data_IF_130535509665
#
_entry.id   IF_130535509665
#
_cell.length_a   1.000
_cell.length_b   1.000
_cell.length_c   1.000
_cell.angle_alpha   90.00
_cell.angle_beta   90.00
_cell.angle_gamma   90.00
#
_symmetry.space_group_name_H-M   'P 1'
#
loop_
_entity.id
_entity.type
_entity.pdbx_description
1 polymer ?
#
# COMPACT_ATOMS: atom_id res chain seq x y z
N UNK A 1 -59.88 -24.78 -20.14
CA UNK A 1 -58.38 -23.47 -20.16
C UNK A 1 -58.03 -23.31 -18.94
N UNK A 2 -58.42 -23.22 -17.58
CA UNK A 2 -57.76 -23.54 -16.39
C UNK A 2 -56.60 -23.92 -16.09
N UNK A 3 -56.67 -25.51 -15.81
CA UNK A 3 -55.46 -26.39 -15.93
C UNK A 3 -54.17 -25.89 -15.82
N UNK A 4 -54.00 -25.67 -17.41
CA UNK A 4 -52.59 -25.28 -18.11
C UNK A 4 -51.84 -24.06 -17.25
N UNK A 5 -52.77 -23.25 -17.29
CA UNK A 5 -52.27 -21.71 -16.84
C UNK A 5 -51.68 -22.26 -15.38
N UNK A 6 -52.08 -22.79 -14.64
CA UNK A 6 -51.08 -23.11 -13.17
C UNK A 6 -49.93 -24.04 -13.11
N UNK A 7 -49.87 -24.65 -14.37
CA UNK A 7 -48.25 -25.82 -14.72
C UNK A 7 -47.74 -24.79 -15.11
N UNK A 8 -47.77 -23.90 -16.25
CA UNK A 8 -46.86 -23.17 -16.75
C UNK A 8 -46.65 -21.85 -15.14
N UNK A 9 -47.02 -21.37 -14.43
CA UNK A 9 -47.03 -20.29 -13.42
C UNK A 9 -45.93 -21.16 -12.38
N UNK A 10 -46.16 -22.62 -12.65
CA UNK A 10 -45.54 -23.43 -11.46
C UNK A 10 -44.05 -23.44 -12.09
N UNK A 11 -43.94 -23.95 -13.16
CA UNK A 11 -42.62 -24.44 -14.09
C UNK A 11 -41.96 -22.96 -14.06
N UNK A 12 -42.71 -21.71 -13.95
CA UNK A 12 -41.71 -20.63 -14.60
C UNK A 12 -41.59 -19.73 -12.73
N UNK A 13 -42.02 -20.36 -11.70
CA UNK A 13 -41.68 -20.01 -10.29
C UNK A 13 -40.36 -21.06 -9.96
N UNK A 14 -40.41 -22.00 -10.54
CA UNK A 14 -39.34 -23.22 -9.93
C UNK A 14 -38.33 -23.20 -10.87
N UNK A 15 -38.51 -22.64 -11.89
CA UNK A 15 -37.10 -22.01 -12.95
C UNK A 15 -36.40 -20.60 -12.21
N UNK A 16 -37.45 -19.57 -11.51
CA UNK A 16 -36.78 -18.66 -11.04
C UNK A 16 -36.04 -18.93 -9.44
N UNK A 17 -36.56 -19.50 -8.73
CA UNK A 17 -36.22 -19.91 -7.55
C UNK A 17 -34.91 -20.87 -8.10
N UNK A 18 -34.73 -21.79 -8.68
CA UNK A 18 -33.36 -22.45 -9.08
C UNK A 18 -32.20 -21.36 -9.36
N UNK A 19 -32.93 -20.52 -10.51
CA UNK A 19 -31.44 -19.19 -10.69
C UNK A 19 -31.53 -18.34 -9.47
N UNK A 20 -32.71 -17.96 -8.39
CA UNK A 20 -32.32 -17.03 -7.64
C UNK A 20 -31.26 -18.20 -6.30
N UNK A 21 -31.45 -19.30 -6.03
CA UNK A 21 -31.30 -20.49 -5.29
C UNK A 21 -29.21 -20.66 -5.62
N UNK A 22 -29.22 -20.81 -7.41
CA UNK A 22 -28.24 -21.12 -7.42
C UNK A 22 -27.35 -19.66 -7.22
N UNK A 23 -27.61 -18.30 -7.66
CA UNK A 23 -26.62 -17.45 -7.66
C UNK A 23 -26.84 -16.95 -6.02
N UNK A 24 -27.50 -17.56 -4.93
CA UNK A 24 -27.19 -17.50 -3.96
C UNK A 24 -26.09 -18.01 -3.50
N UNK A 25 -26.19 -19.58 -3.55
CA UNK A 25 -25.17 -20.33 -3.46
C UNK A 25 -23.83 -20.76 -3.78
N UNK A 26 -24.10 -19.70 -4.79
CA UNK A 26 -22.85 -19.25 -5.93
C UNK A 26 -22.04 -17.64 -5.39
N UNK A 27 -22.65 -16.85 -4.51
CA UNK A 27 -22.20 -16.21 -3.68
C UNK A 27 -21.88 -15.88 -2.43
N UNK A 28 -22.57 -17.58 -1.92
CA UNK A 28 -22.23 -17.88 -0.35
C UNK A 28 -21.07 -18.50 -0.18
N UNK A 29 -20.92 -19.64 -1.65
CA UNK A 29 -19.55 -20.22 -1.75
C UNK A 29 -18.70 -19.54 -1.88
N UNK A 30 -18.49 -18.60 -3.35
CA UNK A 30 -17.44 -17.49 -3.29
C UNK A 30 -17.55 -16.49 -2.37
N UNK A 31 -18.15 -16.29 -1.36
CA UNK A 31 -18.58 -15.15 0.01
C UNK A 31 -17.38 -16.21 0.79
N UNK A 32 -17.44 -17.48 1.09
CA UNK A 32 -17.25 -18.64 1.80
C UNK A 32 -15.56 -19.01 1.80
N UNK A 33 -15.67 -19.30 -0.01
CA UNK A 33 -14.57 -19.14 -0.67
C UNK A 33 -13.20 -18.10 -0.59
N UNK A 34 -13.88 -17.00 0.07
CA UNK A 34 -13.02 -15.48 0.29
C UNK A 34 -13.01 -15.43 1.56
N UNK A 35 -13.46 -16.03 2.42
CA UNK A 35 -13.46 -16.32 4.05
C UNK A 35 -12.24 -17.44 4.14
N UNK A 36 -12.54 -18.29 3.24
CA UNK A 36 -11.72 -19.74 3.60
C UNK A 36 -9.75 -19.09 3.35
N UNK A 37 -9.90 -18.26 1.95
CA UNK A 37 -9.15 -18.24 2.25
C UNK A 37 -8.08 -16.65 2.65
N UNK A 38 -8.91 -16.02 3.45
CA UNK A 38 -8.78 -15.12 4.68
C UNK A 38 -7.95 -16.07 5.79
N UNK A 39 -8.38 -17.38 5.88
CA UNK A 39 -7.82 -18.60 6.99
C UNK A 39 -7.06 -19.34 6.55
N UNK A 40 -6.61 -19.30 5.54
CA UNK A 40 -5.61 -20.28 4.94
C UNK A 40 -3.86 -19.91 5.64
N UNK A 41 -3.11 -21.06 6.21
CA UNK A 41 -2.13 -20.44 6.65
C UNK A 41 -1.69 -19.88 5.53
N UNK A 42 -0.71 -18.82 5.59
CA UNK A 42 0.28 -18.11 4.65
C UNK A 42 1.29 -18.82 4.76
N UNK A 43 2.06 -19.66 3.79
CA UNK A 43 3.43 -20.60 3.60
C UNK A 43 4.04 -20.06 3.02
N UNK A 44 5.51 -20.06 3.59
CA UNK A 44 6.48 -19.09 2.80
C UNK A 44 7.60 -20.13 2.75
N UNK A 45 8.11 -20.15 1.69
CA UNK A 45 9.65 -20.11 1.08
C UNK A 45 10.82 -19.72 1.05
N UNK A 46 11.75 -20.10 1.54
CA UNK A 46 12.85 -19.06 1.96
C UNK A 46 14.35 -19.89 0.67
N UNK A 47 14.54 -18.95 -0.37
CA UNK A 47 15.82 -19.11 -0.89
C UNK A 47 16.92 -18.23 -0.97
N UNK A 48 18.37 -18.69 -1.23
CA UNK A 48 19.06 -17.58 -1.36
C UNK A 48 19.57 -16.93 -2.60
N UNK A 49 19.09 -16.28 -3.44
CA UNK A 49 19.42 -15.60 -4.88
C UNK A 49 20.60 -14.95 -5.34
N UNK A 50 20.71 -15.26 -6.81
CA UNK A 50 22.24 -14.52 -6.92
C UNK A 50 21.85 -12.61 -7.21
N UNK A 51 23.16 -11.96 -6.90
CA UNK A 51 22.91 -10.73 -6.66
C UNK A 51 23.50 -9.87 -8.15
N UNK A 52 23.80 -10.51 -9.00
CA UNK A 52 23.76 -9.67 -10.30
C UNK A 52 22.75 -9.08 -10.96
N UNK A 53 21.53 -9.50 -10.50
CA UNK A 53 20.43 -9.15 -11.07
C UNK A 53 19.51 -7.96 -10.42
N UNK A 54 20.00 -7.45 -9.65
CA UNK A 54 19.20 -6.78 -8.46
C UNK A 54 19.63 -5.02 -8.68
N UNK A 55 19.19 -4.43 -9.07
CA UNK A 55 19.53 -2.73 -9.61
C UNK A 55 19.58 -2.14 -8.14
N UNK A 56 20.45 -1.67 -8.18
CA UNK A 56 20.47 -0.26 -7.18
C UNK A 56 21.66 0.30 -6.73
N UNK A 57 22.04 1.18 -6.34
CA UNK A 57 23.52 2.35 -6.35
C UNK A 57 24.41 1.74 -5.24
N UNK A 58 24.13 0.62 -4.78
CA UNK A 58 25.02 -0.22 -3.68
C UNK A 58 25.21 -1.56 -3.95
N UNK A 59 26.27 -2.24 -4.28
CA UNK A 59 26.54 -3.72 -4.19
C UNK A 59 25.89 -4.50 -3.13
N UNK A 60 25.54 -5.44 -3.80
CA UNK A 60 24.27 -6.66 -2.50
C UNK A 60 25.93 -7.31 -2.29
N UNK A 61 25.56 -7.61 -0.92
CA UNK A 61 26.19 -8.87 0.00
C UNK A 61 25.47 -10.40 -0.35
N UNK A 62 24.45 -10.20 -0.29
CA UNK A 62 23.19 -11.25 0.21
C UNK A 62 21.82 -11.10 -0.58
N UNK A 63 21.22 -11.77 -1.20
CA UNK A 63 20.46 -11.53 -1.66
C UNK A 63 19.04 -12.37 -1.00
N UNK A 64 18.19 -12.61 -0.29
CA UNK A 64 17.27 -13.60 0.17
C UNK A 64 16.15 -13.48 -0.51
N UNK A 65 15.18 -14.45 -1.64
CA UNK A 65 13.51 -14.38 -1.73
C UNK A 65 12.92 -14.96 -0.65
N UNK A 66 11.98 -14.72 -0.87
CA UNK A 66 10.72 -15.00 0.20
C UNK A 66 9.73 -15.44 -1.00
N UNK A 67 8.92 -16.49 -1.10
CA UNK A 67 7.71 -16.24 -1.67
C UNK A 67 6.49 -17.07 -1.03
N UNK A 68 5.57 -15.91 -0.92
CA UNK A 68 4.47 -16.75 0.24
C UNK A 68 3.32 -17.29 -0.78
N UNK A 69 2.96 -18.26 -0.21
CA UNK A 69 1.97 -19.31 -1.04
C UNK A 69 0.65 -18.89 -0.12
N UNK A 70 -0.60 -19.10 -0.52
CA UNK A 70 -1.67 -19.15 -0.10
C UNK A 70 -2.43 -20.32 -1.01
N UNK A 71 -2.91 -21.14 -0.35
CA UNK A 71 -3.44 -22.40 -0.50
C UNK A 71 -3.15 -23.06 -1.92
N UNK A 72 -1.18 -23.81 -1.47
CA UNK A 72 0.07 -23.88 -2.17
C UNK A 72 -0.11 -23.28 -3.47
N UNK A 73 -0.27 -22.19 -4.20
CA UNK A 73 -0.47 -21.30 -5.06
C UNK A 73 0.58 -19.85 -4.86
N UNK A 74 1.22 -19.54 -5.42
CA UNK A 74 2.28 -18.42 -5.08
C UNK A 74 1.13 -17.16 -5.39
N UNK A 75 1.56 -16.74 -4.00
CA UNK A 75 0.69 -15.34 -4.38
C UNK A 75 1.38 -14.17 -4.57
N UNK A 76 3.13 -14.12 -3.67
CA UNK A 76 3.60 -12.74 -3.96
C UNK A 76 5.08 -13.38 -3.55
N UNK A 77 6.11 -12.57 -4.12
CA UNK A 77 7.40 -12.69 -3.79
C UNK A 77 8.30 -11.36 -3.14
N UNK A 78 9.16 -11.41 -1.77
CA UNK A 78 9.50 -10.31 -1.92
C UNK A 78 11.03 -10.86 -1.93
N UNK A 79 12.46 -9.97 -2.04
CA UNK A 79 13.40 -9.54 -2.14
C UNK A 79 14.29 -9.02 -0.77
N UNK A 80 15.09 -9.56 0.40
CA UNK A 80 15.72 -9.10 1.13
C UNK A 80 16.88 -9.02 0.53
N UNK A 81 17.28 -7.71 0.12
CA UNK A 81 19.03 -7.48 -0.42
C UNK A 81 19.84 -6.80 1.18
N UNK A 82 20.60 -7.76 1.44
CA UNK A 82 21.86 -7.21 2.28
C UNK A 82 22.95 -5.82 1.46
N UNK A 83 23.09 -5.19 2.31
CA UNK A 83 24.04 -4.19 1.26
C UNK A 83 24.77 -3.83 2.46
N UNK A 84 25.73 -2.55 2.68
CA UNK A 84 26.66 -1.28 2.84
C UNK A 84 26.29 -0.21 2.18
N UNK A 85 25.39 0.52 2.61
CA UNK A 85 25.07 1.98 2.20
C UNK A 85 26.91 2.72 2.13
N UNK A 86 26.29 4.04 1.77
CA UNK A 86 27.65 5.19 1.94
C UNK A 86 28.31 5.36 2.54
N UNK A 87 27.92 4.91 4.03
CA UNK A 87 28.50 5.24 4.77
C UNK A 87 29.47 4.34 5.39
N UNK A 88 29.72 2.63 4.52
CA UNK A 88 29.83 1.45 4.55
C UNK A 88 29.06 0.76 6.37
N UNK A 89 28.05 1.15 6.59
CA UNK A 89 27.21 0.83 7.60
C UNK A 89 26.36 -0.82 6.91
N UNK A 90 26.00 -1.80 7.73
CA UNK A 90 25.09 -2.69 6.93
C UNK A 90 24.02 -2.13 7.11
N UNK A 91 23.02 -2.25 5.63
CA UNK A 91 21.73 -1.96 6.10
C UNK A 91 21.28 -3.24 5.07
N UNK A 92 19.74 -3.19 4.80
CA UNK A 92 18.71 -4.08 4.07
C UNK A 92 17.91 -3.52 3.13
N UNK A 93 17.22 -4.09 2.07
CA UNK A 93 16.62 -2.84 1.56
C UNK A 93 15.28 -4.65 0.97
N UNK A 94 13.85 -4.44 1.10
CA UNK A 94 12.87 -5.39 0.94
C UNK A 94 12.79 -4.73 -0.62
N UNK A 95 12.79 -5.71 -1.53
CA UNK A 95 12.58 -5.19 -2.79
C UNK A 95 11.76 -6.30 -3.77
N UNK A 96 11.07 -5.84 -4.86
CA UNK A 96 10.34 -6.59 -5.29
C UNK A 96 10.98 -7.24 -6.67
N UNK A 97 10.92 -8.95 -6.90
CA UNK A 97 11.55 -9.19 -8.10
C UNK A 97 10.80 -8.87 -9.09
N UNK A 98 11.74 -9.00 -10.14
CA UNK A 98 11.31 -8.82 -11.60
C UNK A 98 10.45 -10.46 -12.03
N UNK A 99 9.53 -10.03 -12.81
CA UNK A 99 8.81 -10.91 -13.00
C UNK A 99 8.41 -10.89 -14.78
N UNK A 100 7.99 -12.00 -15.44
CA UNK A 100 7.62 -12.30 -16.77
C UNK A 100 6.46 -11.20 -16.92
N UNK A 101 6.14 -10.68 -17.99
CA UNK A 101 5.13 -9.70 -18.16
C UNK A 101 3.86 -10.67 -18.84
N UNK A 102 3.50 -11.58 -18.28
CA UNK A 102 2.49 -12.35 -19.46
C UNK A 102 1.43 -11.43 -19.64
N UNK A 103 0.97 -11.21 -21.07
CA UNK A 103 0.07 -10.40 -21.46
C UNK A 103 -1.21 -10.54 -21.32
N UNK A 104 -1.61 -11.34 -20.12
CA UNK A 104 -3.21 -11.20 -20.00
C UNK A 104 -3.58 -11.33 -18.29
N UNK A 105 -2.30 -11.02 -17.10
CA UNK A 105 -2.81 -10.83 -15.95
C UNK A 105 -1.41 -9.88 -15.43
N UNK A 106 -1.30 -8.52 -15.24
CA UNK A 106 -0.46 -8.52 -14.85
C UNK A 106 0.65 -8.85 -13.36
N UNK A 107 1.28 -9.12 -13.59
CA UNK A 107 2.09 -9.68 -12.32
C UNK A 107 2.08 -8.20 -11.42
N UNK A 108 1.50 -7.90 -10.26
CA UNK A 108 1.69 -6.80 -9.43
C UNK A 108 2.79 -7.04 -8.89
N UNK A 109 3.55 -7.92 -8.39
CA UNK A 109 5.24 -8.17 -7.98
C UNK A 109 5.90 -6.98 -9.30
N UNK A 110 6.26 -7.52 -10.22
CA UNK A 110 6.91 -7.08 -11.13
C UNK A 110 6.37 -5.30 -11.53
N UNK A 111 5.11 -5.36 -11.74
CA UNK A 111 4.87 -3.81 -11.84
C UNK A 111 5.54 -3.07 -10.77
N UNK A 112 4.78 -3.16 -9.19
CA UNK A 112 5.60 -2.50 -7.87
C UNK A 112 6.92 -2.72 -8.67
N UNK A 113 7.77 -3.30 -8.91
CA UNK A 113 9.27 -3.37 -9.39
C UNK A 113 9.36 -2.02 -10.27
N UNK A 114 9.21 -2.25 -11.34
CA UNK A 114 8.96 -1.31 -12.47
C UNK A 114 8.45 0.17 -11.72
N UNK A 115 7.56 0.16 -11.06
CA UNK A 115 7.42 1.75 -10.44
C UNK A 115 8.40 2.41 -9.21
N UNK A 116 9.10 1.34 -8.53
CA UNK A 116 10.36 1.68 -7.50
C UNK A 116 11.49 2.24 -8.27
N UNK A 117 11.85 1.09 -9.26
CA UNK A 117 13.17 1.68 -9.82
C UNK A 117 12.25 3.16 -11.04
N UNK A 118 11.64 2.95 -11.52
CA UNK A 118 11.20 4.54 -12.29
C UNK A 118 11.25 5.67 -11.25
N UNK A 119 10.96 5.36 -9.94
CA UNK A 119 10.65 6.70 -8.54
C UNK A 119 11.90 7.14 -8.42
N UNK A 120 12.72 5.66 -8.04
CA UNK A 120 14.24 5.77 -7.39
C UNK A 120 15.23 6.59 -8.49
N UNK A 121 14.80 7.15 -9.78
CA UNK A 121 15.38 7.37 -10.76
C UNK A 121 15.44 9.09 -10.75
N UNK A 122 13.53 8.95 -10.61
CA UNK A 122 13.44 10.23 -10.70
C UNK A 122 13.55 11.51 -9.03
N UNK A 123 13.51 10.41 -8.09
CA UNK A 123 14.55 10.57 -6.43
C UNK A 123 15.62 10.92 -7.02
N UNK A 124 16.65 10.25 -7.80
CA UNK A 124 18.18 10.39 -7.93
C UNK A 124 18.33 11.70 -8.58
N UNK A 125 17.50 11.88 -9.61
CA UNK A 125 17.69 13.32 -10.74
C UNK A 125 16.85 14.45 -10.13
N UNK A 126 15.92 14.85 -9.38
CA UNK A 126 15.58 15.57 -9.17
C UNK A 126 14.96 16.05 -7.69
N UNK A 127 15.64 15.20 -6.87
CA UNK A 127 16.08 15.59 -5.53
C UNK A 127 16.92 16.14 -5.07
N UNK A 128 17.22 17.38 -4.49
CA UNK A 128 19.05 18.06 -3.81
C UNK A 128 19.29 16.83 -3.23
N UNK A 129 20.83 16.41 -3.03
CA UNK A 129 21.53 15.17 -2.70
C UNK A 129 21.25 15.70 -1.07
N UNK A 130 20.94 16.59 -0.86
CA UNK A 130 20.81 16.94 0.93
C UNK A 130 18.74 16.54 0.84
N UNK A 131 18.89 16.51 0.18
CA UNK A 131 17.43 16.39 0.38
C UNK A 131 16.59 15.32 1.38
N UNK A 132 16.33 15.34 2.68
CA UNK A 132 15.28 14.37 3.34
C UNK A 132 13.95 13.74 3.01
N UNK A 133 13.44 12.28 3.04
CA UNK A 133 12.52 11.72 2.40
C UNK A 133 11.96 10.61 3.59
N UNK A 134 10.68 11.33 3.75
CA UNK A 134 10.30 10.86 4.82
C UNK A 134 9.50 9.95 4.05
N UNK A 135 8.91 8.56 4.85
CA UNK A 135 7.83 7.43 3.91
C UNK A 135 8.25 6.33 5.16
N UNK A 136 7.57 5.62 5.14
CA UNK A 136 7.47 4.26 6.16
C UNK A 136 8.69 3.64 6.12
N UNK A 137 9.03 2.74 6.97
CA UNK A 137 10.49 2.37 7.13
C UNK A 137 10.91 1.17 5.96
N UNK A 138 10.14 0.50 5.38
CA UNK A 138 10.51 -0.51 3.84
C UNK A 138 10.36 0.66 2.73
N UNK A 139 9.62 1.12 2.46
CA UNK A 139 10.07 2.13 1.17
C UNK A 139 11.42 3.05 1.36
N UNK A 140 11.47 3.50 2.69
CA UNK A 140 12.90 4.06 3.17
C UNK A 140 14.29 3.39 2.46
N UNK A 141 14.04 2.01 3.25
CA UNK A 141 14.88 0.69 2.93
C UNK A 141 15.26 1.00 1.37
N UNK A 142 14.21 1.13 0.56
CA UNK A 142 13.99 0.79 -1.41
C UNK A 142 14.90 2.06 -1.58
N UNK A 143 14.33 3.20 -0.98
CA UNK A 143 14.89 4.78 -1.52
C UNK A 143 16.24 5.00 -1.21
N UNK A 144 16.59 4.43 0.06
CA UNK A 144 18.08 4.63 0.37
C UNK A 144 18.97 3.36 -0.95
N UNK A 145 18.24 2.12 -0.65
CA UNK A 145 18.99 1.52 -1.68
C UNK A 145 19.00 1.37 -3.71
N UNK A 146 17.68 2.19 -4.11
CA UNK A 146 17.78 2.07 -5.30
C UNK A 146 18.56 3.49 -5.65
N UNK A 147 18.28 4.69 -5.21
CA UNK A 147 18.48 6.19 -5.19
C UNK A 147 19.68 6.69 -4.46
N UNK A 148 20.04 5.69 -3.33
CA UNK A 148 20.92 6.37 -2.65
C UNK A 148 20.74 7.72 -1.76
N UNK A 149 19.84 7.98 -1.91
CA UNK A 149 18.89 8.70 -0.98
C UNK A 149 19.06 8.75 0.71
N UNK A 150 18.76 9.41 1.50
CA UNK A 150 18.44 9.33 2.95
C UNK A 150 16.99 9.43 3.17
N UNK A 151 17.01 8.39 3.32
CA UNK A 151 15.30 8.17 3.95
C UNK A 151 15.32 8.35 5.85
N UNK A 152 14.30 8.63 6.21
CA UNK A 152 14.13 9.41 7.44
C UNK A 152 14.14 8.33 8.30
N UNK A 153 13.22 6.91 7.81
CA UNK A 153 13.31 5.64 8.57
C UNK A 153 13.79 4.57 7.62
N UNK A 154 14.73 3.73 7.99
CA UNK A 154 14.98 2.39 6.73
C UNK A 154 14.97 1.43 8.24
N UNK A 155 14.47 1.27 9.24
CA UNK A 155 14.58 -0.29 9.90
C UNK A 155 13.26 0.09 10.45
N UNK A 156 12.71 -1.18 10.66
CA UNK A 156 11.33 -1.78 11.34
C UNK A 156 11.65 -2.13 12.79
N UNK A 157 10.77 -1.98 13.98
CA UNK A 157 10.80 -2.27 15.01
C UNK A 157 9.91 -3.71 15.29
N UNK A 158 10.17 -3.92 16.76
CA UNK A 158 9.23 -5.02 17.51
C UNK A 158 7.87 -5.24 17.51
N UNK A 159 7.36 -4.13 17.36
CA UNK A 159 5.91 -3.63 16.82
C UNK A 159 5.54 -4.28 15.54
N UNK A 160 6.22 -3.80 14.11
CA UNK A 160 5.96 -4.77 12.90
C UNK A 160 5.99 -6.15 12.79
N UNK A 161 6.66 -6.87 13.62
CA UNK A 161 6.30 -8.50 13.79
C UNK A 161 5.24 -8.79 13.89
N UNK A 162 4.21 -8.37 15.01
CA UNK A 162 2.93 -8.58 15.41
C UNK A 162 1.89 -9.08 14.11
N UNK A 163 2.47 -8.58 13.03
CA UNK A 163 1.82 -8.70 11.82
C UNK A 163 2.47 -10.88 11.03
N UNK A 164 1.95 -11.36 10.88
CA UNK A 164 2.49 -12.63 10.79
C UNK A 164 3.37 -12.44 9.34
N UNK A 165 2.81 -11.56 8.25
CA UNK A 165 3.42 -11.73 7.29
C UNK A 165 4.77 -11.27 7.21
N UNK A 166 5.25 -9.85 8.29
CA UNK A 166 6.63 -9.48 8.35
C UNK A 166 7.20 -10.08 9.78
N UNK A 167 6.86 -11.22 10.40
CA UNK A 167 6.77 -12.36 11.44
C UNK A 167 7.60 -13.09 10.47
N UNK A 168 7.51 -13.69 9.43
CA UNK A 168 8.41 -14.53 8.49
C UNK A 168 9.68 -14.30 8.45
N UNK A 169 9.89 -12.79 8.48
CA UNK A 169 10.95 -11.79 7.38
C UNK A 169 11.92 -11.51 8.42
N UNK A 170 11.48 -11.46 9.74
CA UNK A 170 12.38 -10.73 11.13
C UNK A 170 14.15 -11.33 10.78
N UNK A 171 14.15 -12.76 10.59
CA UNK A 171 15.55 -13.26 10.83
C UNK A 171 16.06 -12.94 10.01
N UNK A 172 16.10 -11.81 9.13
CA UNK A 172 16.62 -11.21 7.98
C UNK A 172 16.79 -9.48 7.83
N UNK A 173 15.88 -9.17 8.74
CA UNK A 173 16.20 -7.84 8.90
C UNK A 173 16.80 -7.22 9.80
N UNK A 174 17.45 -5.75 9.61
CA UNK A 174 18.24 -5.04 10.72
C UNK A 174 17.11 -4.47 11.66
N UNK A 175 16.76 -4.60 12.71
CA UNK A 175 15.57 -3.75 13.62
C UNK A 175 16.77 -2.24 14.02
N UNK A 176 15.75 -1.63 13.68
CA UNK A 176 15.38 -0.28 14.66
C UNK A 176 16.68 -0.41 16.17
N UNK A 177 17.31 0.03 16.44
CA UNK A 177 17.87 0.26 18.04
C UNK A 177 16.89 1.20 18.95
N UNK A 178 16.86 1.57 20.13
CA UNK A 178 15.46 1.69 20.99
C UNK A 178 15.18 3.48 20.26
N UNK A 179 16.91 4.19 20.26
CA UNK A 179 17.14 5.33 19.97
C UNK A 179 15.90 5.66 18.25
N UNK A 180 16.11 4.64 17.84
CA UNK A 180 15.36 4.94 16.20
C UNK A 180 13.61 4.36 16.36
N UNK A 181 13.58 3.74 17.34
CA UNK A 181 12.27 3.71 18.23
C UNK A 181 11.07 4.45 18.04
N UNK A 182 11.69 5.56 18.62
CA UNK A 182 11.01 6.58 18.94
C UNK A 182 10.52 7.57 17.42
N UNK A 183 11.41 7.62 16.38
CA UNK A 183 11.47 8.04 15.07
C UNK A 183 9.94 7.40 14.44
N UNK A 184 10.04 5.82 14.34
CA UNK A 184 8.88 5.15 14.11
C UNK A 184 7.43 5.32 14.61
N UNK A 185 7.70 5.38 16.08
CA UNK A 185 6.21 6.20 16.39
C UNK A 185 5.55 7.66 16.36
N UNK A 186 6.66 8.16 16.31
CA UNK A 186 6.48 9.77 15.21
C UNK A 186 6.31 9.65 14.15
N UNK A 187 6.56 8.90 13.41
CA UNK A 187 6.36 8.63 11.85
C UNK A 187 4.53 8.61 11.65
N UNK A 188 4.54 7.30 12.80
CA UNK A 188 2.67 6.88 13.06
C UNK A 188 1.88 7.75 13.51
N UNK A 189 2.47 8.48 14.33
CA UNK A 189 1.54 9.78 14.83
C UNK A 189 1.31 10.87 13.40
N UNK A 190 2.34 11.17 12.73
CA UNK A 190 2.38 11.78 12.03
C UNK A 190 1.32 11.53 10.76
N UNK A 191 1.43 10.22 10.41
CA UNK A 191 0.73 9.56 9.06
C UNK A 191 -0.90 9.68 9.86
N UNK A 192 -1.12 9.48 11.06
CA UNK A 192 -2.04 8.68 11.60
C UNK A 192 -3.21 10.21 12.63
N UNK A 193 -2.53 11.56 12.73
CA UNK A 193 -3.09 12.83 12.66
C UNK A 193 -3.58 13.64 12.23
N UNK A 194 -4.57 14.40 12.21
CA UNK A 194 -5.15 15.76 11.41
C UNK A 194 -3.69 16.21 10.90
N UNK A 195 -3.41 16.23 9.59
CA UNK A 195 -2.95 16.92 8.43
C UNK A 195 -1.92 18.17 8.70
N UNK A 196 -2.99 19.02 9.10
CA UNK A 196 -1.90 20.72 9.47
C UNK A 196 -1.01 20.51 10.67
N UNK A 197 -1.52 19.90 11.69
CA UNK A 197 -0.88 19.19 13.18
C UNK A 197 0.29 18.56 12.50
N UNK A 198 0.26 17.69 11.64
CA UNK A 198 1.28 16.74 11.40
C UNK A 198 2.38 17.55 10.80
N UNK A 199 2.11 18.68 9.92
CA UNK A 199 2.90 19.24 8.99
C UNK A 199 3.33 20.40 9.82
N UNK A 200 2.94 20.97 10.35
CA UNK A 200 3.62 22.09 11.49
C UNK A 200 4.84 21.38 12.28
N UNK A 201 4.13 20.09 13.61
CA UNK A 201 5.20 19.39 13.99
C UNK A 201 6.23 18.99 12.72
N UNK A 202 6.08 18.41 11.54
CA UNK A 202 7.29 17.80 10.74
C UNK A 202 8.06 19.50 10.30
N UNK A 203 7.80 20.56 10.12
CA UNK A 203 8.15 21.92 9.84
C UNK A 203 9.25 21.90 11.46
N UNK A 204 8.97 22.09 12.46
CA UNK A 204 9.22 21.99 13.64
C UNK A 204 10.31 20.99 13.96
N UNK A 205 10.11 20.01 13.28
CA UNK A 205 11.21 18.78 13.57
C UNK A 205 12.20 19.39 13.28
N UNK A 206 12.33 19.36 11.57
CA UNK A 206 13.71 19.67 10.68
C UNK A 206 13.78 21.15 10.31
N UNK A 207 13.28 21.89 10.67
CA UNK A 207 13.12 23.43 10.16
C UNK A 207 13.17 23.85 8.60
N UNK A 208 14.01 24.50 7.78
CA UNK A 208 14.09 25.17 6.66
C UNK A 208 15.56 24.77 6.16
N UNK A 209 16.39 23.54 6.65
CA UNK A 209 17.58 24.08 6.53
C UNK A 209 17.71 23.04 5.30
N UNK A 210 17.32 22.14 5.40
CA UNK A 210 17.11 20.90 3.94
C UNK A 210 15.79 21.09 3.28
N UNK A 211 15.58 20.50 1.84
CA UNK A 211 14.55 20.55 1.41
C UNK A 211 13.86 18.94 1.96
N UNK A 212 12.39 18.63 2.20
CA UNK A 212 11.58 17.48 2.59
C UNK A 212 10.89 16.98 1.63
N UNK A 213 10.78 15.68 1.17
CA UNK A 213 9.99 15.15 0.43
C UNK A 213 9.14 14.28 1.36
N UNK A 214 8.25 14.07 0.93
CA UNK A 214 7.21 12.65 1.30
C UNK A 214 6.80 11.61 0.25
N UNK A 215 7.40 10.34 0.58
CA UNK A 215 7.33 9.28 -0.67
C UNK A 215 5.76 8.04 0.29
N UNK A 216 4.83 8.53 -0.61
CA UNK A 216 3.42 7.62 -0.19
C UNK A 216 3.07 6.22 -1.26
N UNK A 217 2.35 5.66 -0.93
CA UNK A 217 1.91 4.47 -1.41
C UNK A 217 1.05 3.93 -1.19
N UNK A 218 0.15 3.17 -1.43
CA UNK A 218 -1.01 2.35 -1.71
C UNK A 218 -1.31 1.18 -0.56
N UNK A 219 0.27 0.20 -0.18
CA UNK A 219 0.59 -0.83 0.36
C UNK A 219 0.39 0.05 2.09
N UNK A 220 0.77 1.23 2.28
CA UNK A 220 0.50 1.86 3.39
C UNK A 220 -1.20 1.50 3.88
N UNK A 221 -1.88 1.41 3.54
CA UNK A 221 -3.49 1.06 3.84
C UNK A 221 -3.14 -0.84 4.54
N UNK A 222 -2.60 -1.50 3.97
CA UNK A 222 -2.46 -2.68 4.72
C UNK A 222 -1.25 -2.27 5.95
N UNK A 223 -0.49 -1.21 6.27
CA UNK A 223 0.11 -0.52 7.29
C UNK A 223 -0.44 -0.12 8.36
N UNK A 224 -1.81 0.18 8.32
CA UNK A 224 -2.47 1.16 8.99
C UNK A 224 -2.78 0.44 10.68
N UNK A 225 -2.68 -0.85 10.77
CA UNK A 225 -2.88 -1.63 11.95
C UNK A 225 -0.95 -1.32 12.60
N UNK A 226 -0.19 -1.38 11.99
CA UNK A 226 1.30 -1.68 12.67
C UNK A 226 1.08 -0.33 13.07
N UNK A 227 0.63 1.11 12.27
CA UNK A 227 1.24 2.32 12.89
C UNK A 227 0.27 2.64 14.49
N UNK A 228 -0.72 1.76 14.75
CA UNK A 228 -1.68 1.67 15.39
C UNK A 228 -0.66 1.16 16.96
N UNK A 229 -0.08 -0.18 16.39
CA UNK A 229 0.54 -0.90 17.37
C UNK A 229 2.06 0.49 17.85
N UNK A 230 2.38 1.04 16.65
CA UNK A 230 3.44 2.61 16.93
C UNK A 230 2.93 3.63 17.74
N UNK A 231 1.74 3.62 18.20
CA UNK A 231 0.70 4.03 18.89
C UNK A 231 0.62 5.87 18.09
N UNK A 232 -0.07 5.48 16.84
CA UNK A 232 -0.71 6.04 15.79
C UNK A 232 -1.97 6.07 16.14
N UNK A 233 -2.85 6.99 16.23
CA UNK A 233 -4.31 6.71 15.75
C UNK A 233 -4.95 5.76 14.80
N UNK A 234 -5.66 4.84 15.76
CA UNK A 234 -6.35 3.81 14.70
C UNK A 234 -7.14 4.68 13.53
N UNK A 235 -7.28 4.24 12.27
CA UNK A 235 -7.91 4.48 11.20
C UNK A 235 -8.38 3.23 10.65
N UNK A 236 -9.86 3.44 10.36
CA UNK A 236 -10.81 2.87 9.80
C UNK A 236 -11.19 2.96 8.75
N UNK A 237 -10.88 1.89 7.98
CA UNK A 237 -11.46 1.94 6.71
C UNK A 237 -11.85 0.43 6.12
N UNK A 238 -13.35 0.83 5.58
CA UNK A 238 -14.06 -0.60 5.01
C UNK A 238 -13.26 -0.53 3.95
N UNK A 239 -13.13 -1.78 3.65
CA UNK A 239 -12.25 -2.27 2.54
C UNK A 239 -13.20 -3.34 1.40
N UNK A 240 -13.58 -3.58 0.04
CA UNK A 240 -13.82 -4.88 -0.54
C UNK A 240 -13.32 -4.83 -1.89
N UNK A 241 -13.42 -6.27 -1.75
CA UNK A 241 -12.72 -6.40 -3.21
C UNK A 241 -13.74 -6.77 -4.52
N UNK A 242 -13.48 -6.46 -5.10
CA UNK A 242 -14.85 -6.21 -7.00
C UNK A 242 -14.21 -6.82 -7.66
N UNK A 243 -14.85 -7.97 -8.14
CA UNK A 243 -14.57 -8.24 -9.78
C UNK A 243 -14.70 -7.00 -11.12
N UNK A 244 -13.20 -6.57 -11.71
CA UNK A 244 -13.01 -6.28 -12.37
C UNK A 244 -13.77 -6.74 -13.94
N UNK A 245 -14.34 -6.02 -14.67
CA UNK A 245 -15.13 -6.01 -15.57
C UNK A 245 -14.45 -5.40 -17.04
N UNK A 246 -14.98 -5.73 -18.20
CA UNK A 246 -14.19 -5.05 -19.27
C UNK A 246 -15.21 -3.90 -19.51
N UNK A 247 -16.33 -3.76 -18.57
CA UNK A 247 -16.29 -2.27 -18.55
C UNK A 247 -15.85 -1.29 -16.94
N UNK A 248 -14.79 -0.82 -17.31
CA UNK A 248 -14.29 0.51 -16.15
C UNK A 248 -15.63 1.77 -16.05
N UNK A 249 -16.06 2.14 -16.69
CA UNK A 249 -17.11 3.17 -16.41
C UNK A 249 -18.12 2.37 -15.42
N UNK A 250 -19.00 1.38 -15.95
CA UNK A 250 -19.28 0.48 -14.59
C UNK A 250 -19.02 0.08 -13.34
N UNK A 251 -17.58 -0.36 -13.59
CA UNK A 251 -16.84 -0.64 -12.22
C UNK A 251 -16.93 0.57 -11.26
N UNK A 252 -16.21 1.76 -11.80
CA UNK A 252 -16.23 2.96 -10.94
C UNK A 252 -17.37 3.71 -10.49
N UNK A 253 -18.81 3.32 -11.34
CA UNK A 253 -19.98 3.47 -10.74
C UNK A 253 -20.31 2.78 -9.88
N UNK A 254 -19.83 1.14 -9.45
CA UNK A 254 -20.39 0.20 -8.81
C UNK A 254 -19.45 0.84 -7.50
N UNK A 255 -18.32 1.14 -7.38
CA UNK A 255 -17.12 1.09 -6.37
C UNK A 255 -17.99 2.27 -5.76
N UNK A 256 -18.43 4.02 -6.57
CA UNK A 256 -18.42 4.93 -5.66
C UNK A 256 -19.87 4.74 -5.13
N UNK A 257 -20.80 3.82 -5.70
CA UNK A 257 -22.04 3.59 -4.75
C UNK A 257 -21.97 2.90 -3.79
N UNK A 258 -21.14 2.00 -3.50
CA UNK A 258 -20.13 0.91 -2.52
C UNK A 258 -19.42 2.06 -1.81
N UNK A 259 -18.96 3.06 -1.68
CA UNK A 259 -18.09 4.01 -1.04
C UNK A 259 -19.47 5.13 0.05
N UNK A 260 -20.53 5.51 -1.44
CA UNK A 260 -21.57 6.14 -0.52
C UNK A 260 -22.35 5.22 0.56
N UNK A 261 -22.49 3.83 0.17
CA UNK A 261 -22.98 3.31 1.01
C UNK A 261 -22.39 2.75 2.32
N UNK A 262 -21.24 2.36 2.31
CA UNK A 262 -20.53 2.12 3.52
C UNK A 262 -19.78 3.29 4.29
N UNK A 263 -19.35 4.66 3.66
CA UNK A 263 -18.64 5.56 3.62
C UNK A 263 -19.23 6.63 3.53
N UNK A 264 -17.88 7.79 3.97
CA UNK A 264 -18.46 9.22 2.83
C UNK A 264 -18.42 9.67 1.44
N UNK A 265 -18.34 8.68 0.65
CA UNK A 265 -18.02 8.59 -0.67
C UNK A 265 -16.67 8.64 -1.27
N UNK A 266 -15.54 9.12 -0.11
CA UNK A 266 -14.53 9.11 -0.62
C UNK A 266 -13.48 7.78 -0.69
N UNK A 267 -13.33 7.54 -1.50
CA UNK A 267 -12.77 6.23 -2.08
C UNK A 267 -11.15 6.24 -2.62
N UNK A 268 -10.35 5.02 -2.58
CA UNK A 268 -9.55 4.59 -3.48
C UNK A 268 -9.30 3.37 -4.12
N UNK A 269 -8.83 2.89 -5.07
CA UNK A 269 -8.98 1.80 -6.23
C UNK A 269 -7.68 1.77 -6.28
N UNK A 270 -7.25 0.69 -5.95
CA UNK A 270 -6.17 -0.39 -6.89
C UNK A 270 -6.72 -1.56 -7.78
N UNK A 271 -6.25 -1.67 -9.01
CA UNK A 271 -6.41 -2.73 -9.90
C UNK A 271 -5.90 -4.02 -9.10
N UNK A 272 -5.99 -5.73 -8.90
CA UNK A 272 -4.96 -6.53 -8.50
C UNK A 272 -5.64 -7.76 -9.25
N UNK A 273 -4.83 -7.75 -10.54
CA UNK A 273 -5.18 -9.01 -11.59
C UNK A 273 -6.82 -8.59 -12.25
N UNK A 274 -7.72 -9.50 -11.65
CA UNK A 274 -9.07 -9.40 -12.30
C UNK A 274 -9.78 -9.00 -11.12
N UNK A 275 -9.40 -8.07 -10.11
CA UNK A 275 -10.07 -7.71 -9.06
C UNK A 275 -9.81 -6.19 -8.66
N UNK A 276 -10.74 -5.17 -8.63
CA UNK A 276 -10.34 -3.96 -7.67
C UNK A 276 -10.41 -4.79 -6.07
N UNK A 277 -9.02 -3.82 -6.01
CA UNK A 277 -9.38 -3.62 -4.09
C UNK A 277 -9.59 -2.17 -3.82
N UNK A 278 -10.88 -2.19 -3.28
CA UNK A 278 -11.37 -0.68 -2.95
C UNK A 278 -11.21 -0.64 -1.71
N UNK A 279 -11.08 0.91 -0.87
CA UNK A 279 -10.68 1.36 0.28
C UNK A 279 -11.88 2.59 0.59
N UNK A 280 -12.27 3.01 1.59
CA UNK A 280 -13.72 4.27 1.73
C UNK A 280 -13.44 4.56 3.15
N UNK A 281 -13.51 5.76 3.85
CA UNK A 281 -13.29 5.98 4.95
C UNK A 281 -14.60 6.32 5.45
N UNK A 282 -15.28 5.86 7.42
CA UNK A 282 -15.82 5.75 7.35
C UNK A 282 -17.08 6.77 7.77
N UNK A 283 -18.38 6.43 7.29
CA UNK A 283 -19.75 7.64 7.79
C UNK A 283 -18.95 8.50 9.14
N UNK A 284 -18.83 9.94 8.85
CA UNK A 284 -19.01 11.06 9.79
C UNK A 284 -17.83 11.03 10.48
N UNK A 285 -16.81 10.24 9.54
CA UNK A 285 -15.24 10.53 10.17
C UNK A 285 -14.37 11.70 9.67
N UNK A 286 -14.97 13.21 9.35
CA UNK A 286 -14.22 14.33 9.13
C UNK A 286 -12.88 14.23 9.98
N UNK A 287 -12.41 13.81 11.10
CA UNK A 287 -11.44 13.75 11.66
C UNK A 287 -10.31 12.63 11.01
N UNK A 288 -10.90 11.33 10.56
CA UNK A 288 -9.62 10.44 9.58
C UNK A 288 -9.98 11.05 8.57
N UNK A 289 -10.87 11.79 7.89
CA UNK A 289 -10.63 12.09 6.15
C UNK A 289 -8.79 13.23 5.97
N UNK A 290 -9.23 13.79 7.15
CA UNK A 290 -8.11 14.94 7.16
C UNK A 290 -6.54 14.43 8.10
N UNK A 291 -6.49 12.99 7.88
CA UNK A 291 -5.49 12.53 8.48
C UNK A 291 -4.49 13.06 7.73
N UNK A 292 -2.97 13.04 7.35
CA UNK A 292 -2.33 13.26 6.37
C UNK A 292 -1.89 12.01 6.04
N UNK A 293 -2.07 10.91 6.47
CA UNK A 293 -2.05 9.75 5.46
C UNK A 293 -3.10 9.62 4.09
N UNK A 294 -4.40 9.85 4.78
CA UNK A 294 -5.25 10.00 3.65
C UNK A 294 -5.47 11.11 2.99
N UNK A 295 -4.80 12.12 3.56
CA UNK A 295 -4.63 13.44 2.06
C UNK A 295 -3.39 13.29 1.39
N UNK A 296 -2.47 12.85 2.14
CA UNK A 296 -1.31 12.04 0.66
C UNK A 296 -2.05 10.81 0.26
N UNK A 297 -2.68 10.11 0.25
CA UNK A 297 -2.98 8.69 -0.44
C UNK A 297 -4.17 9.09 -1.63
N UNK A 298 -3.72 8.75 -3.18
CA UNK A 298 -4.68 9.03 -3.96
C UNK A 298 -6.26 8.94 -4.02
N UNK A 299 -7.04 9.28 -2.68
CA UNK A 299 -8.28 9.44 -2.66
C UNK A 299 -8.77 10.11 -4.04
N UNK A 300 -9.95 9.82 -4.05
CA UNK A 300 -10.72 10.94 -5.09
C UNK A 300 -10.93 12.17 -4.40
N UNK A 301 -11.12 12.41 -2.81
CA UNK A 301 -11.35 13.99 -2.61
C UNK A 301 -9.75 14.44 -2.25
N UNK A 302 -8.77 13.51 -1.76
CA UNK A 302 -7.99 13.73 -1.30
C UNK A 302 -7.10 14.70 -2.39
N UNK A 303 -7.05 14.28 -3.78
CA UNK A 303 -6.04 15.13 -4.58
C UNK A 303 -6.47 16.11 -5.03
N UNK A 304 -7.26 16.61 -4.97
CA UNK A 304 -8.27 18.07 -5.02
C UNK A 304 -8.04 18.97 -4.27
N UNK A 305 -7.59 18.78 -2.90
CA UNK A 305 -7.76 19.20 -1.66
C UNK A 305 -6.19 18.48 -0.71
N UNK A 306 -5.16 18.84 -2.00
CA UNK A 306 -3.83 18.87 -0.54
C UNK A 306 -4.07 19.58 0.33
N UNK A 307 -3.23 19.75 1.65
CA UNK A 307 -2.69 20.44 2.92
C UNK A 307 -1.74 21.44 2.12
N UNK A 308 -2.05 22.91 2.53
CA UNK A 308 -1.31 24.18 2.59
C UNK A 308 0.04 23.72 2.41
N UNK A 309 1.24 23.82 1.07
CA UNK A 309 2.69 23.75 1.52
C UNK A 309 2.84 22.61 1.27
N UNK A 310 1.55 21.45 0.72
CA UNK A 310 2.30 20.25 0.21
C UNK A 310 2.24 20.19 -1.59
N UNK A 311 3.41 19.75 -2.08
CA UNK A 311 2.73 19.94 -3.82
C UNK A 311 2.73 18.31 -4.14
N UNK A 312 2.22 17.79 -4.99
CA UNK A 312 2.26 16.85 -5.77
C UNK A 312 3.42 16.73 -6.89
N UNK A 313 4.60 16.52 -6.47
CA UNK A 313 5.65 16.55 -7.78
C UNK A 313 5.66 14.96 -8.39
N UNK A 314 5.42 14.38 -8.16
CA UNK A 314 5.46 12.95 -9.24
C UNK A 314 4.22 11.90 -8.66
N UNK A 315 3.62 11.41 -9.15
CA UNK A 315 2.90 10.35 -9.13
C UNK A 315 2.46 9.15 -10.12
N UNK A 316 2.89 8.08 -9.90
CA UNK A 316 3.22 6.77 -10.88
C UNK A 316 1.88 6.51 -11.52
N UNK A 317 2.33 6.02 -12.70
CA UNK A 317 1.29 5.47 -14.06
C UNK A 317 0.34 4.53 -13.75
N UNK A 318 0.10 3.80 -12.10
CA UNK A 318 -0.52 2.80 -11.58
C UNK A 318 -1.73 3.47 -10.61
N UNK A 319 -2.38 4.02 -11.82
CA UNK A 319 -3.89 4.35 -10.64
C UNK A 319 -3.16 5.52 -9.67
N UNK A 320 -2.42 6.31 -9.92
CA UNK A 320 -1.44 6.79 -8.67
C UNK A 320 -0.84 5.83 -7.43
N UNK A 321 -0.24 4.92 -7.54
CA UNK A 321 0.16 4.02 -6.71
C UNK A 321 1.13 4.39 -5.75
N UNK A 322 1.79 5.06 -6.36
CA UNK A 322 3.01 6.01 -5.30
C UNK A 322 2.77 7.59 -6.01
N UNK A 323 3.06 8.35 -5.01
CA UNK A 323 3.14 9.57 -4.86
C UNK A 323 4.16 10.10 -4.32
N UNK A 324 5.00 11.55 -4.68
CA UNK A 324 6.00 11.77 -4.43
C UNK A 324 5.49 13.69 -3.51
N UNK A 325 5.24 13.63 -2.72
CA UNK A 325 5.12 15.35 -2.40
C UNK A 325 6.14 15.74 -1.76
N UNK A 326 6.37 17.50 -2.14
CA UNK A 326 7.63 18.34 -1.96
C UNK A 326 6.63 18.97 -0.86
N UNK A 327 7.15 19.39 0.74
CA UNK A 327 6.81 20.24 1.69
C UNK A 327 7.94 21.12 1.76
N UNK A 328 7.32 21.85 1.41
CA UNK A 328 7.44 23.93 1.34
C UNK A 328 7.59 24.34 2.64
N UNK A 329 8.27 25.03 3.11
CA UNK A 329 8.80 25.78 4.08
C UNK A 329 8.63 26.86 3.97
N UNK A 330 7.62 27.83 3.50
CA UNK A 330 7.79 29.38 3.11
C UNK A 330 8.24 29.81 4.39
N UNK A 331 9.70 30.37 4.36
CA UNK A 331 9.85 31.44 5.12
C UNK A 331 8.77 32.39 6.11
N UNK A 332 8.63 32.50 6.74
CA UNK A 332 7.64 33.52 7.61
C UNK A 332 7.98 34.86 7.31
N UNK A 333 7.01 35.30 5.97
CA UNK A 333 7.53 37.26 5.93
C UNK A 333 7.42 37.78 7.57
N UNK A 334 8.66 38.14 7.32
CA UNK A 334 9.33 39.24 8.53
C UNK A 334 8.44 40.13 8.89
#
# INVERSE_FOLDING_TARGET
MLKNLKQAFLVLFSGVLLMAGSTLLYKQYKLNSLKQDAEAPLMVKHSQEKTSDLQGVFPVEVNNRYTFQKNGKDAFSLFIANYKNQNAQTSNAILFPAGEHDSLNPNTTALRQSIWLETAKLIQTHTPENALILSWWDDGQRINFLSGREGWLNKPSTETFKSNLWKKLQGNLLLAPSSEKDRLNQMARWLTMDSDKALAEIRSTFGSKRPIYFVVNNDLLMRVGEMADYGGTPLLFSTKALQARDDLHGDINQIRRWANEEGDGNYLVQKEGSYYRAWTTQKNSDAEDNTLLVRLLPFVDSLKKLPENVDLVYQSRWGGYLSIYKIEFKSASS
#
